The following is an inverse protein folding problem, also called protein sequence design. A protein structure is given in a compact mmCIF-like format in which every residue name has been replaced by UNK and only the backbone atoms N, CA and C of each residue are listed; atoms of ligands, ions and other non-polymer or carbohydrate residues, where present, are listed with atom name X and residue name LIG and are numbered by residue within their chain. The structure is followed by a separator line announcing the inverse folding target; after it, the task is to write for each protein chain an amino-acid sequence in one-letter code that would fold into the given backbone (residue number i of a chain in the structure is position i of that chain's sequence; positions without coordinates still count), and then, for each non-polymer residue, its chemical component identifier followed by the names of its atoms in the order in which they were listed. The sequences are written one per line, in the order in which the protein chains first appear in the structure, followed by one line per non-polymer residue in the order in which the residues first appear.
data_IF_143865856086
#
_entry.id   IF_143865856086
#
_cell.length_a   1.000
_cell.length_b   1.000
_cell.length_c   1.000
_cell.angle_alpha   90.00
_cell.angle_beta   90.00
_cell.angle_gamma   90.00
#
_symmetry.space_group_name_H-M   'P 1'
#
loop_
_entity.id
_entity.type
_entity.pdbx_description
1 polymer ?
#
# COMPACT_ATOMS: atom_id res chain seq x y z
N UNK A 1 8.45 -7.50 -21.37
CA UNK A 1 8.82 -7.53 -19.81
C UNK A 1 7.86 -8.09 -19.02
N UNK A 2 8.51 -9.29 -18.02
CA UNK A 2 7.49 -10.29 -17.41
C UNK A 2 7.78 -9.89 -15.72
N UNK A 3 6.98 -10.50 -15.32
CA UNK A 3 7.10 -10.56 -13.56
C UNK A 3 7.61 -9.60 -13.36
N UNK A 4 7.10 -8.31 -13.72
CA UNK A 4 7.66 -6.76 -12.92
C UNK A 4 7.86 -7.10 -11.56
N UNK A 5 8.46 -6.33 -10.29
CA UNK A 5 8.17 -6.15 -9.27
C UNK A 5 8.71 -4.75 -8.79
N UNK A 6 7.84 -3.65 -8.79
CA UNK A 6 8.29 -2.34 -8.65
C UNK A 6 8.90 -2.07 -7.20
N UNK A 7 8.62 -3.10 -6.07
CA UNK A 7 8.94 -2.54 -4.58
C UNK A 7 10.37 -3.00 -4.63
N UNK A 8 10.95 -4.25 -5.16
CA UNK A 8 12.24 -4.62 -5.23
C UNK A 8 13.40 -4.36 -6.30
N UNK A 9 12.40 -3.37 -7.38
CA UNK A 9 13.19 -3.40 -8.80
C UNK A 9 13.42 -3.89 -9.72
N UNK A 10 12.79 -5.41 -9.80
CA UNK A 10 13.38 -6.75 -10.01
C UNK A 10 12.05 -7.24 -11.49
N UNK A 11 12.97 -7.50 -12.69
CA UNK A 11 11.83 -7.49 -14.09
C UNK A 11 12.39 -8.88 -14.98
N UNK A 12 11.50 -9.85 -15.64
CA UNK A 12 12.08 -10.26 -16.48
C UNK A 12 11.75 -9.71 -17.83
N UNK A 13 13.09 -9.51 -18.65
CA UNK A 13 13.43 -9.57 -20.09
C UNK A 13 13.60 -10.51 -21.00
N UNK A 14 12.00 -10.91 -21.23
CA UNK A 14 11.89 -12.14 -21.93
C UNK A 14 12.47 -11.68 -23.70
N UNK A 15 13.51 -12.18 -24.64
CA UNK A 15 13.69 -11.76 -25.90
C UNK A 15 12.89 -13.37 -26.75
N UNK A 16 12.19 -12.91 -27.73
CA UNK A 16 11.77 -14.22 -28.45
C UNK A 16 12.29 -14.12 -29.76
N UNK A 17 12.81 -15.19 -30.63
CA UNK A 17 13.75 -15.39 -31.67
C UNK A 17 14.08 -16.39 -32.37
N UNK A 18 14.58 -16.35 -33.62
CA UNK A 18 14.88 -17.60 -33.59
C UNK A 18 16.78 -17.91 -33.68
N UNK A 19 17.60 -16.33 -33.65
CA UNK A 19 18.91 -16.55 -33.28
C UNK A 19 19.47 -17.30 -32.79
N UNK A 20 20.63 -17.62 -33.08
CA UNK A 20 21.52 -18.66 -31.83
C UNK A 20 22.01 -17.33 -31.41
N UNK A 21 21.67 -16.78 -30.48
CA UNK A 21 22.19 -15.97 -29.34
C UNK A 21 22.25 -14.38 -29.16
N UNK A 22 22.34 -13.44 -28.71
CA UNK A 22 21.46 -12.30 -28.72
C UNK A 22 22.34 -11.61 -27.48
N UNK A 23 22.80 -9.91 -27.73
CA UNK A 23 23.66 -9.25 -26.89
C UNK A 23 22.23 -8.45 -26.63
N UNK A 24 22.22 -7.94 -25.30
CA UNK A 24 21.11 -6.69 -24.64
C UNK A 24 21.39 -6.17 -23.66
N UNK A 25 21.23 -4.41 -24.62
CA UNK A 25 22.31 -3.17 -23.49
C UNK A 25 20.75 -2.73 -23.04
N UNK A 26 20.92 -2.66 -21.74
CA UNK A 26 19.66 -2.36 -20.95
C UNK A 26 20.18 -1.06 -20.03
N UNK A 27 19.70 0.66 -19.63
CA UNK A 27 20.02 1.22 -18.73
C UNK A 27 18.92 2.43 -18.29
N UNK A 28 18.53 2.50 -17.57
CA UNK A 28 17.99 4.15 -17.30
C UNK A 28 18.23 4.76 -18.27
N UNK A 29 16.99 5.76 -18.07
CA UNK A 29 17.50 7.34 -18.62
C UNK A 29 18.02 8.33 -17.65
N UNK A 30 17.86 8.19 -16.57
CA UNK A 30 18.74 8.78 -15.60
C UNK A 30 20.42 8.97 -16.06
N UNK A 31 20.59 10.11 -15.46
CA UNK A 31 22.02 10.35 -16.06
C UNK A 31 22.48 9.85 -17.27
N UNK A 32 21.78 9.52 -18.23
CA UNK A 32 22.13 9.36 -19.75
C UNK A 32 22.62 8.35 -19.56
N UNK A 33 23.63 6.86 -20.06
CA UNK A 33 23.69 5.59 -20.02
C UNK A 33 24.77 5.45 -19.10
N UNK A 34 24.79 6.06 -18.09
CA UNK A 34 26.05 5.80 -17.28
C UNK A 34 25.81 4.48 -15.99
N UNK A 35 24.23 3.76 -15.80
CA UNK A 35 24.19 2.98 -15.64
C UNK A 35 23.87 1.36 -16.89
N UNK A 36 24.47 2.15 -17.97
CA UNK A 36 24.30 0.75 -19.30
C UNK A 36 25.16 -0.74 -18.54
N UNK A 37 23.96 -1.68 -18.74
CA UNK A 37 24.30 -3.31 -18.79
C UNK A 37 24.54 -3.84 -19.59
N UNK A 38 25.56 -4.35 -20.08
CA UNK A 38 25.41 -5.33 -21.20
C UNK A 38 25.15 -6.95 -21.07
N UNK A 39 23.63 -6.85 -21.16
CA UNK A 39 23.43 -8.66 -20.70
C UNK A 39 23.79 -9.75 -21.88
N UNK A 40 23.98 -10.68 -21.75
CA UNK A 40 24.74 -11.90 -22.82
C UNK A 40 23.44 -13.31 -22.93
N UNK A 41 22.85 -13.87 -23.71
CA UNK A 41 22.09 -14.85 -24.13
C UNK A 41 22.65 -15.43 -25.15
N UNK A 42 23.52 -16.61 -24.52
CA UNK A 42 24.23 -17.15 -25.72
C UNK A 42 23.48 -18.65 -26.28
N UNK A 43 23.02 -18.69 -27.14
CA UNK A 43 22.49 -20.05 -27.77
C UNK A 43 20.98 -20.11 -27.76
N UNK A 44 20.49 -20.63 -26.98
CA UNK A 44 18.92 -21.02 -26.77
C UNK A 44 18.47 -20.21 -25.39
N UNK A 45 19.47 -19.96 -24.85
CA UNK A 45 19.03 -18.49 -23.86
C UNK A 45 18.33 -17.33 -24.45
N UNK A 46 16.99 -16.93 -23.31
CA UNK A 46 15.85 -15.87 -23.62
C UNK A 46 15.56 -15.09 -22.80
N UNK A 47 16.26 -15.52 -21.66
CA UNK A 47 15.66 -14.54 -20.17
C UNK A 47 16.76 -13.96 -19.78
N UNK A 48 16.52 -12.81 -19.30
CA UNK A 48 17.22 -12.03 -18.71
C UNK A 48 16.59 -11.48 -17.34
N UNK A 49 17.04 -12.16 -16.17
CA UNK A 49 16.68 -11.50 -14.33
C UNK A 49 17.41 -9.57 -14.56
N UNK A 50 16.36 -9.08 -14.66
CA UNK A 50 16.54 -7.84 -14.53
C UNK A 50 16.34 -7.19 -12.80
N UNK A 51 17.42 -6.64 -12.33
CA UNK A 51 17.28 -6.09 -10.93
C UNK A 51 18.38 -4.62 -10.96
N UNK A 52 17.51 -4.20 -10.11
CA UNK A 52 17.80 -2.46 -9.99
C UNK A 52 18.93 -2.17 -9.64
N UNK A 53 19.18 -3.18 -8.62
CA UNK A 53 20.88 -2.92 -7.41
C UNK A 53 22.22 -3.29 -9.33
N UNK A 54 21.78 -3.66 -10.34
CA UNK A 54 23.16 -3.84 -11.13
C UNK A 54 22.81 -2.74 -11.94
N UNK A 55 22.09 -1.49 -11.81
CA UNK A 55 21.75 -0.16 -12.62
C UNK A 55 22.17 0.81 -11.77
N UNK A 56 23.16 0.68 -10.57
CA UNK A 56 23.13 2.03 -9.90
C UNK A 56 21.97 2.49 -8.81
N UNK A 57 20.80 1.62 -8.86
CA UNK A 57 19.79 1.82 -8.15
C UNK A 57 18.98 2.37 -9.21
N UNK A 58 18.83 3.05 -9.82
CA UNK A 58 18.27 4.38 -10.75
C UNK A 58 16.89 3.74 -10.64
N UNK A 59 15.90 4.52 -10.30
CA UNK A 59 14.07 4.37 -10.72
C UNK A 59 14.26 5.19 -11.76
N UNK A 60 13.48 4.92 -12.76
CA UNK A 60 12.39 5.54 -13.95
C UNK A 60 12.05 4.56 -14.96
N UNK A 61 12.55 4.96 -16.43
CA UNK A 61 12.45 4.43 -17.66
C UNK A 61 13.80 3.54 -18.14
N UNK A 62 13.50 2.74 -18.17
CA UNK A 62 14.40 2.07 -18.76
C UNK A 62 14.89 1.39 -20.11
N UNK A 63 15.68 1.58 -21.11
CA UNK A 63 15.60 1.35 -22.20
C UNK A 63 16.55 -0.23 -22.11
N UNK A 64 15.82 -0.76 -23.35
CA UNK A 64 16.23 -2.31 -23.75
C UNK A 64 16.27 -2.33 -25.15
N UNK A 65 17.87 -2.49 -25.81
CA UNK A 65 17.76 -2.61 -27.15
C UNK A 65 18.57 -4.12 -26.85
N UNK A 66 17.85 -5.11 -28.17
CA UNK A 66 18.37 -6.44 -28.52
C UNK A 66 19.03 -6.18 -29.69
N UNK A 67 20.66 -6.89 -30.01
CA UNK A 67 21.29 -6.74 -31.04
C UNK A 67 21.46 -8.83 -31.18
N UNK A 68 22.07 -8.47 -32.46
CA UNK A 68 22.72 -10.09 -32.92
C UNK A 68 23.59 -10.36 -32.06
N UNK A 69 23.91 -11.82 -31.75
CA UNK A 69 25.22 -11.60 -30.89
C UNK A 69 26.49 -11.64 -31.91
N UNK A 70 26.22 -12.04 -33.22
CA UNK A 70 27.67 -11.83 -33.81
C UNK A 70 27.53 -10.07 -35.02
N UNK A 71 27.04 -9.67 -34.88
CA UNK A 71 26.84 -8.51 -35.24
C UNK A 71 26.33 -7.46 -34.07
N UNK A 72 26.79 -6.10 -34.93
CA UNK A 72 26.25 -4.57 -33.99
C UNK A 72 25.03 -4.25 -34.24
N UNK A 73 24.18 -5.28 -35.00
CA UNK A 73 22.94 -4.79 -35.77
C UNK A 73 21.78 -4.68 -34.73
N UNK A 74 21.01 -3.55 -34.22
CA UNK A 74 20.10 -3.35 -33.48
C UNK A 74 18.88 -4.44 -34.10
N UNK A 75 18.17 -5.21 -33.26
CA UNK A 75 17.04 -6.29 -33.95
C UNK A 75 15.54 -5.13 -33.51
N UNK A 76 15.67 -5.21 -31.94
CA UNK A 76 14.26 -4.13 -31.40
C UNK A 76 14.58 -4.05 -29.91
N UNK A 77 13.83 -3.25 -29.73
CA UNK A 77 13.88 -2.08 -28.34
C UNK A 77 12.37 -2.14 -27.67
N UNK A 78 12.69 -2.42 -26.69
CA UNK A 78 11.57 -2.00 -25.72
C UNK A 78 11.54 -1.25 -24.48
N UNK A 79 10.78 -0.52 -24.07
CA UNK A 79 10.79 0.14 -22.53
C UNK A 79 10.28 -0.31 -21.47
N UNK A 80 10.46 -0.32 -19.96
CA UNK A 80 9.73 -0.64 -19.18
C UNK A 80 10.01 0.55 -18.27
N UNK A 81 9.05 1.02 -16.81
CA UNK A 81 9.45 1.71 -15.86
C UNK A 81 9.34 0.18 -14.73
N UNK A 82 10.58 1.07 -13.61
CA UNK A 82 10.97 0.64 -12.92
C UNK A 82 10.60 1.76 -11.61
N UNK A 83 9.65 1.54 -10.40
CA UNK A 83 9.69 2.56 -9.59
C UNK A 83 10.75 2.85 -8.41
N UNK A 84 11.43 2.03 -8.30
CA UNK A 84 12.52 1.56 -6.91
C UNK A 84 11.73 1.60 -5.91
N UNK A 85 12.08 1.64 -4.56
CA UNK A 85 11.86 1.91 -3.44
C UNK A 85 10.51 2.92 -3.31
N UNK A 86 9.51 2.28 -3.63
CA UNK A 86 7.76 2.52 -3.39
C UNK A 86 8.13 3.17 -1.84
N UNK A 87 7.52 4.02 -1.49
CA UNK A 87 6.95 4.21 -0.22
C UNK A 87 6.10 4.54 -0.44
N UNK A 88 4.77 3.69 0.77
CA UNK A 88 3.87 4.59 1.01
C UNK A 88 3.26 4.85 2.43
N UNK A 89 2.25 5.50 3.17
CA UNK A 89 1.43 5.88 3.85
C UNK A 89 0.30 5.72 4.35
N UNK A 90 0.25 4.55 5.05
CA UNK A 90 -0.95 3.88 5.60
C UNK A 90 -1.65 4.72 7.07
N UNK A 91 -2.80 5.12 6.82
CA UNK A 91 -3.64 6.29 8.04
C UNK A 91 -5.15 5.50 8.14
N UNK A 92 -5.73 5.69 9.26
CA UNK A 92 -7.14 5.18 9.70
C UNK A 92 -7.16 6.40 10.51
N UNK A 93 -9.05 6.58 10.27
CA UNK A 93 -9.62 7.96 10.36
C UNK A 93 -11.07 7.55 10.92
N UNK A 94 -11.62 7.88 12.06
CA UNK A 94 -13.40 7.62 11.49
C UNK A 94 -14.20 8.41 10.47
N UNK A 95 -14.86 7.71 10.66
CA UNK A 95 -15.75 8.25 8.89
C UNK A 95 -16.83 9.65 9.91
N UNK A 96 -17.05 10.52 9.58
CA UNK A 96 -17.90 11.46 10.10
C UNK A 96 -18.20 11.41 11.93
N UNK A 97 -17.00 11.45 12.25
CA UNK A 97 -16.95 11.17 13.57
C UNK A 97 -18.08 9.97 14.23
N UNK A 98 -17.97 8.85 13.27
CA UNK A 98 -18.61 7.63 13.87
C UNK A 98 -17.97 7.01 14.50
N UNK A 99 -18.18 6.21 15.52
CA UNK A 99 -17.77 5.24 16.38
C UNK A 99 -17.53 4.15 15.95
N UNK A 100 -18.48 3.86 14.92
CA UNK A 100 -18.63 2.36 14.61
C UNK A 100 -18.20 2.12 12.58
N UNK A 101 -17.71 3.53 12.33
CA UNK A 101 -16.78 3.49 10.94
C UNK A 101 -15.88 3.92 10.74
N UNK A 102 -14.37 3.15 9.82
CA UNK A 102 -13.51 3.72 10.43
C UNK A 102 -13.05 3.98 8.69
N UNK A 103 -12.19 4.73 7.83
CA UNK A 103 -11.78 4.89 6.72
C UNK A 103 -10.47 4.47 7.02
N UNK A 104 -9.41 3.38 6.22
CA UNK A 104 -8.37 2.89 6.00
C UNK A 104 -7.70 3.47 4.80
N UNK A 105 -6.65 4.28 4.42
CA UNK A 105 -6.26 5.27 3.30
C UNK A 105 -4.60 4.60 3.09
N UNK A 106 -4.34 3.88 2.35
CA UNK A 106 -3.06 3.69 1.81
C UNK A 106 -2.55 4.72 0.39
N UNK A 107 -1.79 5.84 0.71
CA UNK A 107 -1.36 6.51 -0.50
C UNK A 107 0.37 6.21 -1.16
N UNK A 108 0.89 6.13 -1.92
CA UNK A 108 1.72 5.61 -2.75
C UNK A 108 2.56 7.13 -2.78
N UNK A 109 3.92 7.30 -2.52
CA UNK A 109 4.84 8.28 -2.79
C UNK A 109 4.48 8.64 -4.53
N UNK A 110 4.89 7.06 -5.12
CA UNK A 110 4.67 7.15 -6.33
C UNK A 110 4.00 5.50 -6.95
N UNK A 111 2.79 5.95 -7.75
CA UNK A 111 2.23 4.45 -7.78
C UNK A 111 2.95 3.36 -8.68
N UNK A 112 2.76 2.16 -7.74
CA UNK A 112 3.81 1.52 -8.99
C UNK A 112 2.44 0.97 -9.85
N UNK A 113 3.07 0.31 -11.50
CA UNK A 113 1.77 0.22 -12.31
C UNK A 113 1.64 -1.11 -12.53
N UNK A 114 2.42 -1.81 -11.59
CA UNK A 114 2.12 -3.25 -11.47
C UNK A 114 0.76 -3.90 -10.32
N UNK A 115 0.95 -3.05 -9.29
CA UNK A 115 -0.28 -3.29 -8.21
C UNK A 115 -1.63 -3.18 -8.56
N UNK A 116 -2.00 -4.50 -8.64
CA UNK A 116 -3.62 -5.09 -8.94
C UNK A 116 -4.27 -4.36 -8.13
N UNK A 117 -4.21 -5.16 -7.28
CA UNK A 117 -5.45 -4.48 -5.71
C UNK A 117 -4.66 -4.42 -4.19
N UNK A 118 -5.09 -3.47 -3.68
CA UNK A 118 -4.35 -3.36 -2.25
C UNK A 118 -5.71 -4.01 -1.19
N UNK A 119 -5.17 -4.76 -0.34
CA UNK A 119 -5.52 -5.14 0.66
C UNK A 119 -5.50 -4.92 2.27
N UNK A 120 -6.99 -4.73 3.08
CA UNK A 120 -6.75 -4.33 4.39
C UNK A 120 -6.69 -5.50 4.89
N UNK A 121 -5.95 -6.04 5.68
CA UNK A 121 -6.74 -6.94 6.78
C UNK A 121 -6.74 -6.50 8.36
N UNK A 122 -7.55 -6.51 8.64
CA UNK A 122 -8.30 -5.82 10.00
C UNK A 122 -8.30 -6.70 11.13
N UNK A 123 -7.95 -6.45 12.21
CA UNK A 123 -8.49 -7.41 13.72
C UNK A 123 -8.19 -6.55 15.01
N UNK A 124 -9.00 -7.28 15.92
CA UNK A 124 -8.05 -6.84 17.26
C UNK A 124 -8.04 -7.90 18.20
N UNK A 125 -8.15 -9.14 18.06
CA UNK A 125 -7.94 -10.42 18.76
C UNK A 125 -6.56 -10.94 18.22
N UNK A 126 -5.98 -11.18 19.28
CA UNK A 126 -4.39 -11.45 19.64
C UNK A 126 -4.04 -12.60 18.82
N UNK A 127 -4.94 -13.67 18.90
CA UNK A 127 -4.64 -14.93 18.04
C UNK A 127 -5.44 -14.85 16.50
N UNK A 128 -5.83 -14.08 15.72
CA UNK A 128 -6.33 -13.28 14.57
C UNK A 128 -7.43 -13.80 14.05
N UNK A 129 -7.93 -14.57 15.15
CA UNK A 129 -9.77 -15.54 14.99
C UNK A 129 -11.08 -14.10 14.04
N UNK A 130 -10.61 -13.28 14.39
CA UNK A 130 -11.44 -12.10 13.93
C UNK A 130 -11.22 -11.40 12.62
N UNK A 131 -10.21 -11.80 12.01
CA UNK A 131 -9.63 -11.11 10.85
C UNK A 131 -10.57 -11.16 9.79
N UNK A 132 -10.90 -9.70 9.72
CA UNK A 132 -11.18 -9.50 8.01
C UNK A 132 -10.64 -9.07 7.12
N UNK A 133 -10.23 -9.67 5.89
CA UNK A 133 -9.45 -9.21 4.67
C UNK A 133 -10.40 -8.48 3.65
N UNK A 134 -9.92 -6.66 3.82
CA UNK A 134 -11.44 -5.76 3.38
C UNK A 134 -10.14 -5.30 1.93
N UNK A 135 -10.97 -5.39 0.93
CA UNK A 135 -10.65 -4.92 -0.66
C UNK A 135 -10.50 -3.61 -0.58
N UNK A 136 -9.50 -2.75 -0.97
CA UNK A 136 -9.55 -1.13 -1.59
C UNK A 136 -10.04 -0.92 -2.89
N UNK A 137 -10.66 0.61 -2.68
CA UNK A 137 -10.77 0.66 -4.04
C UNK A 137 -9.39 1.68 -4.80
N UNK A 138 -9.35 2.03 -5.47
CA UNK A 138 -8.11 2.74 -5.99
C UNK A 138 -8.81 4.07 -6.14
N UNK A 139 -8.69 5.70 -5.61
CA UNK A 139 -8.90 6.68 -5.82
C UNK A 139 -8.07 7.59 -6.63
N UNK A 140 -8.25 8.76 -7.19
CA UNK A 140 -7.55 9.40 -7.84
C UNK A 140 -5.81 9.59 -6.72
N UNK A 141 -4.74 10.39 -7.65
CA UNK A 141 -3.53 10.67 -6.91
C UNK A 141 -2.61 9.30 -6.05
N UNK A 142 -2.97 7.92 -6.45
CA UNK A 142 -1.97 7.00 -5.56
C UNK A 142 -2.71 6.39 -4.87
N UNK A 143 -4.05 7.06 -4.18
CA UNK A 143 -4.64 6.88 -3.35
C UNK A 143 -5.72 5.55 -2.84
N UNK A 144 -5.58 4.35 -1.50
CA UNK A 144 -6.26 3.28 -2.08
C UNK A 144 -6.85 3.19 -0.47
N UNK A 145 -8.04 3.43 -0.34
CA UNK A 145 -9.21 3.12 0.54
C UNK A 145 -10.07 2.10 0.54
N UNK A 146 -10.72 1.91 2.03
CA UNK A 146 -11.17 1.12 2.27
C UNK A 146 -12.26 1.75 3.44
N UNK A 147 -13.54 1.30 3.73
CA UNK A 147 -14.44 1.74 4.86
C UNK A 147 -14.50 0.09 5.56
N UNK A 148 -14.29 0.18 6.48
CA UNK A 148 -14.36 -0.62 8.34
C UNK A 148 -15.44 -0.31 8.77
N UNK A 149 -15.80 -1.24 8.59
CA UNK A 149 -17.23 -1.09 9.75
C UNK A 149 -16.86 -1.79 11.04
N UNK A 150 -16.99 -1.86 12.34
CA UNK A 150 -16.93 -2.12 13.19
C UNK A 150 -18.55 -2.45 14.11
N UNK A 151 -18.54 -3.79 13.95
CA UNK A 151 -19.92 -4.36 14.73
C UNK A 151 -19.73 -4.21 16.41
N UNK A 152 -20.53 -4.26 17.23
CA UNK A 152 -21.24 -4.03 18.48
C UNK A 152 -19.89 -2.92 19.14
N UNK A 153 -20.13 -1.68 18.49
CA UNK A 153 -19.13 -0.64 19.40
C UNK A 153 -18.22 -0.98 20.48
N UNK A 154 -17.00 -1.91 20.22
CA UNK A 154 -16.60 -2.44 21.21
C UNK A 154 -15.52 -0.91 21.65
N UNK A 155 -16.39 -0.06 21.96
CA UNK A 155 -15.65 1.36 22.58
C UNK A 155 -13.99 0.90 23.18
N UNK A 156 -13.26 1.66 23.34
CA UNK A 156 -11.56 1.22 23.86
C UNK A 156 -11.03 -0.07 23.30
N UNK A 157 -11.79 -0.50 22.24
CA UNK A 157 -10.67 -1.71 21.54
C UNK A 157 -9.63 -1.13 20.24
N UNK A 158 -8.77 -1.95 20.47
CA UNK A 158 -7.76 -1.54 19.73
C UNK A 158 -7.53 -2.89 18.38
N UNK A 159 -7.76 -1.78 17.40
CA UNK A 159 -7.47 -2.77 16.36
C UNK A 159 -6.30 -2.60 15.33
N UNK A 160 -6.22 -3.68 15.09
CA UNK A 160 -4.86 -3.98 14.03
C UNK A 160 -5.21 -3.88 12.58
N UNK A 161 -4.27 -2.59 11.80
CA UNK A 161 -4.58 -2.68 10.10
C UNK A 161 -3.21 -2.93 9.24
N UNK A 162 -2.78 -4.11 8.90
CA UNK A 162 -1.99 -4.36 7.41
C UNK A 162 -2.62 -3.96 6.52
N UNK A 163 -1.55 -3.42 5.74
CA UNK A 163 -1.99 -3.11 4.19
C UNK A 163 -0.87 -4.11 3.26
N UNK A 164 -1.82 -4.65 2.47
CA UNK A 164 -0.76 -5.92 1.18
C UNK A 164 -1.16 -5.20 0.06
N UNK A 165 0.06 -4.71 -0.60
CA UNK A 165 -0.73 -5.10 -2.31
C UNK A 165 -0.16 -6.70 -2.67
N UNK A 166 -1.48 -6.54 -3.87
CA UNK A 166 -1.39 -7.77 -5.08
C UNK A 166 -0.46 -7.29 -6.32
N UNK A 167 0.25 -7.89 -6.23
CA UNK A 167 0.95 -7.20 -8.20
C UNK A 167 0.48 -8.09 -8.91
N UNK A 168 0.54 -8.05 -10.03
CA UNK A 168 0.21 -8.82 -11.12
C UNK A 168 0.46 -9.64 -11.65
N UNK A 169 1.91 -10.02 -11.20
CA UNK A 169 2.91 -10.86 -11.08
C UNK A 169 2.42 -12.19 -10.14
N UNK A 170 0.90 -11.66 -9.50
CA UNK A 170 0.81 -12.68 -8.46
C UNK A 170 1.21 -12.48 -7.07
N UNK A 171 2.56 -12.12 -6.78
CA UNK A 171 3.26 -11.23 -5.94
C UNK A 171 2.69 -10.59 -4.98
N UNK A 172 2.27 -10.85 -3.79
CA UNK A 172 2.17 -10.32 -2.21
C UNK A 172 3.41 -9.36 -1.65
N UNK A 173 2.83 -8.47 -1.44
CA UNK A 173 3.97 -7.38 -0.93
C UNK A 173 3.33 -6.72 -0.04
N UNK A 174 3.77 -6.77 1.65
CA UNK A 174 3.50 -6.04 2.68
C UNK A 174 4.13 -4.65 3.01
N UNK A 175 2.80 -3.84 3.08
CA UNK A 175 3.46 -2.37 2.68
C UNK A 175 3.43 -1.33 3.85
N UNK A 176 2.88 -2.16 5.01
CA UNK A 176 2.96 -1.33 6.00
C UNK A 176 2.09 -1.72 7.48
N UNK A 177 2.09 -1.48 8.63
CA UNK A 177 0.96 -1.57 9.54
C UNK A 177 0.88 -0.56 10.13
N UNK A 178 -0.98 -0.17 10.60
CA UNK A 178 -1.32 0.60 11.71
C UNK A 178 -1.86 0.14 12.77
N UNK A 179 -2.49 0.95 13.56
CA UNK A 179 -3.57 0.43 14.53
C UNK A 179 -4.67 1.64 14.91
N UNK A 180 -5.51 1.59 15.48
CA UNK A 180 -6.70 2.39 15.85
C UNK A 180 -7.30 2.25 17.16
N UNK A 181 -7.78 2.93 17.60
CA UNK A 181 -8.63 2.64 18.83
C UNK A 181 -10.10 2.72 18.25
N UNK A 182 -10.85 2.59 19.07
CA UNK A 182 -12.73 2.57 18.32
C UNK A 182 -12.81 3.80 19.64
N UNK A 183 -13.28 4.80 19.70
CA UNK A 183 -13.63 5.82 19.95
C UNK A 183 -15.13 6.09 20.21
N UNK A 184 -15.45 6.11 21.51
CA UNK A 184 -16.86 5.77 21.97
C UNK A 184 -17.17 7.33 22.56
N UNK A 185 -18.65 7.64 22.69
CA UNK A 185 -19.32 9.00 23.76
C UNK A 185 -18.09 8.73 25.39
N UNK A 186 -18.03 9.90 25.93
CA UNK A 186 -17.43 9.69 27.14
C UNK A 186 -18.53 11.22 27.46
N UNK A 187 -18.33 11.43 28.97
CA UNK A 187 -19.02 12.50 29.61
C UNK A 187 -18.19 12.27 31.36
N UNK A 188 -18.02 13.33 31.80
CA UNK A 188 -18.22 13.69 33.31
C UNK A 188 -19.12 13.76 34.19
N UNK A 189 -19.64 13.12 34.64
CA UNK A 189 -21.13 13.29 35.79
C UNK A 189 -20.84 13.40 37.12
N UNK A 190 -21.27 14.78 37.52
CA UNK A 190 -20.57 15.46 38.69
C UNK A 190 -22.26 15.68 39.67
N UNK A 191 -21.97 15.24 41.46
CA UNK A 191 -23.41 15.60 41.50
C UNK A 191 -23.08 16.71 42.52
N UNK A 192 -24.00 17.67 42.48
CA UNK A 192 -23.64 19.26 43.46
C UNK A 192 -25.00 18.97 44.04
N UNK A 193 -25.16 20.15 44.93
CA UNK A 193 -26.34 20.66 45.56
C UNK A 193 -26.83 19.72 46.40
N UNK A 194 -26.21 18.66 46.64
CA UNK A 194 -27.11 17.84 47.39
C UNK A 194 -27.86 18.43 48.96
N UNK A 195 -29.46 18.04 48.80
CA UNK A 195 -29.99 18.57 50.34
C UNK A 195 -30.60 17.04 50.56
N UNK A 196 -29.87 16.87 51.62
CA UNK A 196 -30.56 15.60 52.34
C UNK A 196 -31.92 15.94 52.92
N UNK A 197 -32.30 17.02 53.51
CA UNK A 197 -33.48 16.94 53.86
C UNK A 197 -34.48 17.47 52.90
N UNK A 198 -34.79 17.60 51.81
CA UNK A 198 -35.27 17.39 50.35
C UNK A 198 -35.30 16.67 49.61
N UNK A 199 -33.93 15.51 49.55
CA UNK A 199 -33.95 14.56 48.55
C UNK A 199 -33.77 15.55 47.42
N UNK A 200 -33.14 15.93 47.17
CA UNK A 200 -32.55 16.62 45.93
C UNK A 200 -31.23 17.22 45.72
N UNK A 201 -30.94 17.04 44.55
CA UNK A 201 -29.78 17.10 44.09
C UNK A 201 -29.45 17.60 42.40
N UNK A 202 -27.81 18.36 42.25
CA UNK A 202 -27.71 18.48 40.64
C UNK A 202 -27.12 17.31 40.04
N UNK A 203 -27.15 17.16 38.61
CA UNK A 203 -26.66 16.41 38.34
C UNK A 203 -26.06 17.13 37.22
N UNK A 204 -24.73 17.49 37.18
CA UNK A 204 -23.56 18.25 36.10
C UNK A 204 -23.07 16.88 35.12
N UNK A 205 -23.47 17.23 33.88
CA UNK A 205 -22.66 16.66 33.08
C UNK A 205 -21.60 17.54 31.78
N UNK A 206 -21.00 17.46 32.47
CA UNK A 206 -19.35 18.11 31.64
C UNK A 206 -18.77 17.23 30.87
N UNK A 207 -17.91 17.84 29.72
CA UNK A 207 -16.92 17.25 28.91
C UNK A 207 -17.63 16.26 27.29
N UNK A 208 -18.80 16.29 27.86
CA UNK A 208 -19.36 15.39 26.71
C UNK A 208 -18.90 15.27 25.35
N UNK A 209 -18.07 13.68 25.16
CA UNK A 209 -17.81 14.07 23.42
C UNK A 209 -18.36 12.52 23.00
N UNK A 210 -19.11 12.93 22.15
CA UNK A 210 -19.86 11.84 21.30
C UNK A 210 -18.84 11.82 19.79
N UNK A 211 -18.68 11.22 19.04
CA UNK A 211 -17.64 10.98 17.53
C UNK A 211 -19.57 11.43 16.83
N UNK A 212 -20.31 11.49 16.80
CA UNK A 212 -21.31 12.03 15.76
C UNK A 212 -22.14 12.78 16.35
N UNK A 213 -21.66 14.02 17.60
CA UNK A 213 -21.93 15.14 18.19
C UNK A 213 -23.31 14.46 18.76
N UNK A 214 -23.61 15.54 19.77
CA UNK A 214 -24.77 15.57 20.55
C UNK A 214 -25.82 16.62 20.05
N UNK A 215 -26.61 15.97 19.99
CA UNK A 215 -28.51 16.13 19.73
C UNK A 215 -28.95 16.52 21.08
N UNK A 216 -28.98 15.75 21.88
CA UNK A 216 -29.30 15.54 23.61
C UNK A 216 -28.79 14.72 24.19
N UNK A 217 -28.85 15.72 25.63
CA UNK A 217 -28.40 14.25 26.58
C UNK A 217 -30.17 14.41 27.62
N UNK A 218 -30.14 12.90 27.74
CA UNK A 218 -31.57 12.47 28.41
C UNK A 218 -30.88 12.22 30.14
#
# INVERSE_FOLDING_TARGET
IKNKNDFNGTAQIEVSGSGNGYKVAVWSEENGQDDLVWYSLPGTARVINFDIQNHKKSAGKYNVHVYNWNTTSNLCQAEFRVSGNTTSTLKVSSVDNRSDLYRVQLKFADMPDDVNVVQFPVWNKADQSDIRWITAQQKLNGVWEADVSIPDQQVGAVYQVHAYANLTSGTQVFLGKTTFKVIGPSADVEIQNYNANQGTFDVIVKNVEVPAGVESVR
#
